data_IF_056984878467
#
_entry.id   IF_056984878467
#
_cell.length_a   1.000
_cell.length_b   1.000
_cell.length_c   1.000
_cell.angle_alpha   90.00
_cell.angle_beta   90.00
_cell.angle_gamma   90.00
#
_symmetry.space_group_name_H-M   'P 1'
#
loop_
_entity.id
_entity.type
_entity.pdbx_description
1 polymer ?
#
# COMPACT_ATOMS: atom_id res chain seq x y z
N UNK A 1 -23.50 24.78 -53.01
CA UNK A 1 -23.96 23.33 -52.22
C UNK A 1 -22.35 22.65 -51.00
N UNK A 2 -22.15 22.68 -50.36
CA UNK A 2 -20.68 22.58 -49.22
C UNK A 2 -20.85 22.67 -48.16
N UNK A 3 -21.82 22.16 -47.46
CA UNK A 3 -22.03 22.24 -45.78
C UNK A 3 -22.43 20.77 -45.03
N UNK A 4 -22.58 20.00 -45.80
CA UNK A 4 -23.14 18.15 -45.46
C UNK A 4 -22.10 17.44 -44.70
N UNK A 5 -20.84 17.54 -45.61
CA UNK A 5 -19.76 16.44 -45.63
C UNK A 5 -19.07 16.52 -44.26
N UNK A 6 -18.95 17.74 -43.59
CA UNK A 6 -17.98 17.65 -42.65
C UNK A 6 -18.64 17.36 -40.89
N UNK A 7 -19.85 17.42 -41.60
CA UNK A 7 -20.36 16.80 -40.12
C UNK A 7 -20.09 15.37 -39.96
N UNK A 8 -20.05 14.19 -41.21
CA UNK A 8 -20.04 13.20 -40.78
C UNK A 8 -19.01 12.53 -40.85
N UNK A 9 -17.82 13.31 -41.52
CA UNK A 9 -16.16 12.97 -41.01
C UNK A 9 -16.09 13.03 -39.47
N UNK A 10 -16.46 14.58 -38.65
CA UNK A 10 -16.13 14.86 -37.40
C UNK A 10 -17.01 13.53 -36.28
N UNK A 11 -17.93 12.86 -36.79
CA UNK A 11 -18.69 12.16 -36.06
C UNK A 11 -18.05 10.37 -35.75
N UNK A 12 -17.48 10.39 -37.31
CA UNK A 12 -16.42 9.01 -37.42
C UNK A 12 -15.85 9.33 -36.87
N UNK A 13 -14.95 10.23 -37.20
CA UNK A 13 -13.50 10.60 -36.70
C UNK A 13 -13.33 10.44 -34.95
N UNK A 14 -15.03 11.08 -34.34
CA UNK A 14 -14.84 11.42 -32.82
C UNK A 14 -15.10 9.74 -32.33
N UNK A 15 -15.95 8.63 -32.75
CA UNK A 15 -16.41 7.84 -32.76
C UNK A 15 -15.08 6.53 -32.38
N UNK A 16 -14.51 6.96 -34.05
CA UNK A 16 -13.31 6.05 -34.15
C UNK A 16 -11.75 6.41 -32.34
N UNK A 17 -12.07 7.63 -32.47
CA UNK A 17 -11.12 7.77 -31.07
C UNK A 17 -11.59 7.52 -30.16
N UNK A 18 -12.81 7.13 -29.95
CA UNK A 18 -13.53 6.39 -28.69
C UNK A 18 -13.37 4.98 -28.79
N UNK A 19 -13.53 4.83 -30.24
CA UNK A 19 -13.17 2.95 -30.17
C UNK A 19 -11.37 2.87 -29.75
N UNK A 20 -11.14 3.92 -30.34
CA UNK A 20 -9.50 3.76 -30.21
C UNK A 20 -8.82 4.08 -28.32
N UNK A 21 -9.70 4.70 -28.03
CA UNK A 21 -9.53 5.04 -26.49
C UNK A 21 -10.17 3.77 -25.45
N UNK A 22 -11.02 3.00 -26.31
CA UNK A 22 -11.55 1.73 -25.16
C UNK A 22 -10.34 0.98 -25.37
N UNK A 23 -9.92 0.84 -27.05
CA UNK A 23 -9.04 -0.31 -27.10
C UNK A 23 -7.65 -0.18 -26.25
N UNK A 24 -7.26 1.28 -26.62
CA UNK A 24 -5.97 1.37 -25.70
C UNK A 24 -6.10 1.51 -24.27
N UNK A 25 -7.33 1.85 -23.65
CA UNK A 25 -7.89 1.60 -22.24
C UNK A 25 -7.53 -0.32 -21.86
N UNK A 26 -7.78 -1.20 -23.10
CA UNK A 26 -7.92 -2.26 -22.82
C UNK A 26 -6.13 -3.09 -22.53
N UNK A 27 -5.91 -2.36 -23.41
CA UNK A 27 -4.05 -2.79 -23.74
C UNK A 27 -3.13 -1.58 -22.90
N UNK A 28 -4.00 -0.79 -22.06
CA UNK A 28 -2.53 -0.06 -21.02
C UNK A 28 -2.68 -0.76 -19.86
N UNK A 29 -1.69 -1.02 -19.45
CA UNK A 29 -1.78 -1.80 -17.62
C UNK A 29 -2.75 -0.62 -16.87
N UNK A 30 -3.26 -1.63 -15.98
CA UNK A 30 -3.92 -0.41 -14.83
C UNK A 30 -3.05 0.18 -14.38
N UNK A 31 -3.49 1.81 -14.09
CA UNK A 31 -2.72 2.51 -13.76
C UNK A 31 -2.39 1.65 -11.87
N UNK A 32 -0.84 1.64 -12.03
CA UNK A 32 -0.45 1.23 -10.66
C UNK A 32 -1.17 1.14 -9.73
N UNK A 33 -1.77 0.51 -8.97
CA UNK A 33 -2.64 0.75 -8.10
C UNK A 33 -2.05 1.29 -7.09
N UNK A 34 -3.21 2.41 -6.10
CA UNK A 34 -2.29 3.17 -5.68
C UNK A 34 -1.20 2.51 -4.47
N UNK A 35 0.00 2.45 -4.15
CA UNK A 35 0.61 1.72 -3.26
C UNK A 35 0.14 2.28 -2.18
N UNK A 36 -0.77 1.08 -1.37
CA UNK A 36 -0.53 1.09 0.38
C UNK A 36 0.83 0.50 0.46
N UNK A 37 1.71 1.75 0.89
CA UNK A 37 2.64 1.45 1.42
C UNK A 37 2.52 1.32 3.15
N UNK A 38 2.55 0.09 3.62
CA UNK A 38 2.67 -0.72 4.95
C UNK A 38 3.87 -1.72 4.45
N UNK A 39 5.18 -1.06 4.58
CA UNK A 39 6.51 -1.75 4.26
C UNK A 39 6.66 -1.32 6.06
N UNK A 40 6.72 -2.56 6.53
CA UNK A 40 6.89 -2.87 8.17
C UNK A 40 7.79 -1.75 8.68
N UNK A 41 7.13 -1.06 9.44
CA UNK A 41 7.74 -0.63 10.33
C UNK A 41 6.67 -0.37 11.29
N UNK A 42 7.11 -0.12 12.80
CA UNK A 42 6.43 0.35 13.95
C UNK A 42 6.01 1.81 13.51
N UNK A 43 4.64 1.90 13.84
CA UNK A 43 3.95 3.58 14.15
C UNK A 43 4.70 4.07 14.71
N UNK A 44 5.79 5.27 13.81
CA UNK A 44 6.13 6.41 14.77
C UNK A 44 5.72 7.76 14.25
N UNK A 45 5.64 8.66 14.94
CA UNK A 45 5.06 10.16 14.62
C UNK A 45 6.30 10.28 13.42
N UNK A 46 7.65 9.94 13.05
CA UNK A 46 8.71 10.58 12.36
C UNK A 46 8.39 9.96 11.12
N UNK A 47 8.52 8.17 11.25
CA UNK A 47 8.06 7.79 9.58
C UNK A 47 6.47 7.85 9.36
N UNK A 48 6.00 7.45 10.25
CA UNK A 48 4.70 7.11 9.62
C UNK A 48 3.72 8.64 9.48
N UNK A 49 3.06 8.10 7.83
CA UNK A 49 2.25 9.56 7.56
C UNK A 49 0.57 9.59 8.23
N UNK A 50 0.53 10.62 8.73
CA UNK A 50 -1.11 10.97 9.65
C UNK A 50 -2.02 10.16 9.02
N UNK A 51 -2.16 10.00 7.78
CA UNK A 51 -3.05 9.13 7.27
C UNK A 51 -2.78 7.56 7.74
N UNK A 52 -1.51 6.98 7.42
CA UNK A 52 -1.48 5.71 7.38
C UNK A 52 -1.64 5.32 9.61
N UNK A 53 -1.77 6.22 10.38
CA UNK A 53 -1.78 6.75 11.71
C UNK A 53 -3.43 6.77 12.01
N UNK A 54 -4.01 7.71 11.30
CA UNK A 54 -5.88 7.35 11.37
C UNK A 54 -6.66 6.34 10.87
N UNK A 55 -5.82 5.83 9.65
CA UNK A 55 -6.82 4.40 9.07
C UNK A 55 -6.61 3.20 9.78
N UNK A 56 -5.76 2.90 11.42
CA UNK A 56 -5.59 2.30 12.42
C UNK A 56 -5.94 2.09 13.17
N UNK A 57 -7.05 1.90 13.77
CA UNK A 57 -8.23 2.01 15.14
C UNK A 57 -7.03 2.14 15.81
N UNK A 58 -6.21 1.80 16.65
CA UNK A 58 -5.86 1.59 17.41
C UNK A 58 -4.50 2.82 17.40
N UNK A 59 -4.09 2.85 16.94
CA UNK A 59 -3.03 3.89 16.09
C UNK A 59 -4.21 5.38 16.12
N UNK A 60 -4.96 5.85 15.96
CA UNK A 60 -5.88 6.76 15.96
C UNK A 60 -6.37 6.80 17.44
N UNK A 61 -6.62 5.78 17.81
CA UNK A 61 -6.96 6.11 19.58
C UNK A 61 -5.45 6.95 20.11
N UNK A 62 -4.41 6.56 19.95
CA UNK A 62 -2.93 7.42 20.47
C UNK A 62 -3.21 8.81 19.95
N UNK A 63 -3.15 8.83 18.82
CA UNK A 63 -3.21 10.41 18.04
C UNK A 63 -4.63 11.23 18.51
N UNK A 64 -6.00 10.63 18.86
CA UNK A 64 -7.08 10.74 19.97
C UNK A 64 -6.52 11.45 21.06
N UNK A 65 -5.96 10.41 21.88
CA UNK A 65 -5.45 11.00 23.57
C UNK A 65 -4.47 12.04 23.45
N UNK A 66 -3.72 12.09 22.25
CA UNK A 66 -1.91 12.88 22.53
C UNK A 66 -2.48 14.10 22.01
N UNK A 67 -3.39 13.83 21.01
CA UNK A 67 -3.58 14.94 20.13
C UNK A 67 -5.15 15.31 19.69
N UNK A 68 -6.24 15.72 20.85
CA UNK A 68 -7.32 16.28 20.46
C UNK A 68 -7.76 17.26 19.77
N UNK A 69 -8.40 16.59 18.39
CA UNK A 69 -8.97 17.46 17.24
C UNK A 69 -7.38 17.63 16.15
N UNK A 70 -7.35 16.86 16.26
CA UNK A 70 -5.73 16.66 14.95
C UNK A 70 -6.91 16.08 13.96
N UNK A 71 -7.72 14.97 14.46
CA UNK A 71 -8.40 14.15 12.86
C UNK A 71 -9.69 15.47 12.38
N UNK A 72 -10.00 16.64 13.00
CA UNK A 72 -10.67 16.95 12.94
C UNK A 72 -10.30 19.09 12.24
N UNK A 73 -8.86 18.89 12.04
CA UNK A 73 -8.29 19.75 11.56
C UNK A 73 -8.74 20.17 9.91
N UNK A 74 -9.34 21.64 9.81
CA UNK A 74 -9.45 22.16 8.21
C UNK A 74 -8.76 21.07 7.42
N UNK A 75 -7.39 21.07 7.27
CA UNK A 75 -6.58 20.61 5.94
C UNK A 75 -6.20 19.02 6.44
N UNK A 76 -6.78 18.36 7.05
CA UNK A 76 -6.86 16.92 7.63
C UNK A 76 -6.36 16.48 6.04
N UNK A 77 -6.82 16.31 5.06
CA UNK A 77 -6.49 16.16 3.75
C UNK A 77 -5.08 16.15 2.88
N UNK A 78 -5.16 17.22 3.59
CA UNK A 78 -3.66 17.86 3.01
C UNK A 78 -2.71 17.45 3.84
N UNK A 79 -2.65 17.26 5.17
CA UNK A 79 -2.18 16.66 6.26
C UNK A 79 -1.50 15.43 6.41
N UNK A 80 -2.98 14.52 5.76
CA UNK A 80 -2.97 12.92 5.77
C UNK A 80 -1.22 12.47 4.84
N UNK A 81 -1.01 12.99 4.18
CA UNK A 81 0.27 12.51 3.18
C UNK A 81 1.75 12.72 3.71
N UNK A 82 1.90 13.62 4.83
CA UNK A 82 2.63 13.89 5.88
C UNK A 82 2.71 13.59 7.06
N UNK A 83 3.70 13.49 7.76
CA UNK A 83 3.87 12.75 9.06
C UNK A 83 3.69 13.99 10.09
N UNK A 84 3.78 13.53 11.22
CA UNK A 84 3.16 14.58 12.58
C UNK A 84 4.49 15.64 13.06
N UNK A 85 6.02 15.04 12.55
CA UNK A 85 6.88 16.29 12.66
C UNK A 85 6.88 17.03 11.55
N UNK A 86 6.31 16.51 10.58
CA UNK A 86 6.60 17.43 9.62
C UNK A 86 5.37 18.35 9.26
N UNK A 87 4.13 17.92 10.13
CA UNK A 87 2.94 19.02 10.33
C UNK A 87 2.77 20.03 11.74
N UNK A 88 3.86 19.40 12.41
CA UNK A 88 4.45 20.28 13.41
C UNK A 88 4.25 21.78 13.48
N UNK A 89 4.97 22.24 12.55
CA UNK A 89 5.27 23.62 12.21
C UNK A 89 4.12 24.68 11.84
N UNK A 90 3.24 24.02 11.98
CA UNK A 90 1.82 24.51 11.55
C UNK A 90 0.59 24.55 12.81
N UNK A 91 0.98 23.35 13.25
CA UNK A 91 -0.07 23.16 14.64
C UNK A 91 0.61 22.88 16.01
N UNK A 92 2.16 24.27 16.42
CA UNK A 92 2.81 24.32 17.43
C UNK A 92 1.91 24.22 18.86
N UNK A 93 0.77 24.63 18.96
CA UNK A 93 0.06 24.41 20.02
C UNK A 93 -0.57 23.39 20.20
N UNK A 94 -1.06 22.35 18.84
CA UNK A 94 -2.12 21.70 18.98
C UNK A 94 -0.89 19.93 19.36
N UNK A 95 0.13 20.26 18.70
CA UNK A 95 1.61 19.07 18.37
C UNK A 95 2.77 19.69 19.04
N UNK A 96 2.82 19.62 20.62
CA UNK A 96 4.25 19.74 20.89
C UNK A 96 5.02 18.70 21.07
N UNK A 97 6.62 19.09 21.32
CA UNK A 97 7.44 18.12 21.41
C UNK A 97 7.32 16.86 22.06
N UNK A 98 6.71 17.38 23.64
CA UNK A 98 6.17 16.24 25.25
C UNK A 98 5.07 15.50 24.32
N UNK A 99 3.80 15.78 23.60
CA UNK A 99 3.29 15.28 23.03
C UNK A 99 3.65 14.10 21.35
N UNK A 100 4.20 14.67 21.21
CA UNK A 100 5.11 13.69 19.92
C UNK A 100 6.17 12.74 20.81
N UNK A 101 6.94 12.88 21.61
CA UNK A 101 7.64 12.11 22.43
C UNK A 101 6.89 11.02 23.18
N UNK A 102 5.68 11.24 23.89
CA UNK A 102 4.60 10.77 24.43
C UNK A 102 3.79 9.85 23.57
N UNK A 103 3.07 10.01 22.54
CA UNK A 103 2.61 9.94 21.27
C UNK A 103 3.36 8.62 20.33
N UNK A 104 5.01 8.89 20.25
CA UNK A 104 5.76 8.14 19.91
C UNK A 104 6.05 6.71 20.75
N UNK A 105 6.17 6.97 21.88
CA UNK A 105 6.65 5.94 22.45
C UNK A 105 5.08 5.24 22.51
N UNK A 106 4.04 5.60 23.01
CA UNK A 106 2.66 4.66 22.85
C UNK A 106 2.75 3.91 21.64
N UNK A 107 2.76 4.55 20.40
CA UNK A 107 2.85 4.24 18.99
C UNK A 107 3.68 2.68 18.33
N UNK A 108 4.86 2.72 19.62
CA UNK A 108 6.02 1.92 19.48
C UNK A 108 5.56 0.55 20.34
N UNK A 109 4.82 0.62 21.43
CA UNK A 109 3.66 -0.29 22.13
C UNK A 109 2.89 -1.00 21.83
N UNK A 110 2.08 -0.28 20.69
CA UNK A 110 0.99 -0.89 20.19
C UNK A 110 1.40 -2.56 19.44
N UNK A 111 0.41 -3.43 20.26
CA UNK A 111 0.65 -4.92 19.23
C UNK A 111 0.48 -5.16 17.79
N UNK A 112 1.80 -5.12 16.95
CA UNK A 112 1.41 -4.89 15.31
C UNK A 112 2.11 -3.88 14.72
N UNK A 113 3.13 -2.80 16.20
CA UNK A 113 3.93 -1.39 15.74
C UNK A 113 5.29 -2.56 15.54
N UNK A 114 5.73 -3.74 15.88
CA UNK A 114 6.72 -4.73 15.53
C UNK A 114 6.36 -5.37 14.48
N UNK A 115 5.28 -5.49 14.22
CA UNK A 115 4.26 -6.71 13.30
C UNK A 115 5.02 -5.79 11.77
N UNK A 116 5.67 -6.96 10.95
CA UNK A 116 6.05 -6.78 9.45
C UNK A 116 4.39 -6.97 8.55
N UNK A 117 3.98 -6.38 7.86
CA UNK A 117 2.58 -6.63 7.24
C UNK A 117 2.88 -6.61 5.81
N UNK A 118 3.14 -8.33 5.39
CA UNK A 118 3.59 -8.25 4.07
C UNK A 118 2.47 -8.07 2.78
N UNK A 119 2.66 -7.46 1.66
CA UNK A 119 1.39 -7.65 0.62
C UNK A 119 2.40 -8.33 -0.25
N UNK A 120 1.66 -8.90 -1.75
CA UNK A 120 1.90 -9.45 -2.29
C UNK A 120 2.13 -7.72 -3.86
N UNK A 121 1.55 -7.06 -3.91
CA UNK A 121 1.37 -5.82 -4.00
C UNK A 121 2.53 -4.67 -3.87
N UNK A 122 2.88 -4.60 -2.86
CA UNK A 122 3.65 -3.17 -2.06
C UNK A 122 5.42 -4.07 -1.68
N UNK A 123 5.03 -5.44 -1.12
CA UNK A 123 6.76 -5.61 -0.33
C UNK A 123 7.54 -6.31 -2.04
N UNK A 124 8.77 -6.26 -1.83
CA UNK A 124 9.31 -6.77 -2.77
C UNK A 124 9.84 -8.36 -2.27
N UNK A 125 9.60 -8.96 -3.33
CA UNK A 125 10.39 -10.62 -3.46
C UNK A 125 11.03 -10.78 -2.74
N UNK A 126 12.30 -9.95 -2.27
CA UNK A 126 13.63 -10.43 -1.36
C UNK A 126 13.30 -9.90 0.23
N UNK A 127 12.39 -9.19 0.24
CA UNK A 127 12.36 -8.60 1.65
C UNK A 127 11.23 -10.24 2.08
N UNK A 128 10.25 -10.43 1.39
CA UNK A 128 9.28 -11.73 1.58
C UNK A 128 10.12 -12.93 2.05
N UNK A 129 11.09 -13.11 0.72
CA UNK A 129 12.16 -14.64 1.17
C UNK A 129 13.06 -14.40 2.09
N UNK A 130 13.27 -13.31 2.48
CA UNK A 130 14.61 -13.04 3.74
C UNK A 130 14.02 -13.35 4.91
N UNK A 131 12.61 -13.51 5.80
CA UNK A 131 11.81 -13.51 6.15
C UNK A 131 11.12 -15.27 6.46
N UNK A 132 11.64 -16.73 6.95
CA UNK A 132 11.43 -17.57 6.56
C UNK A 132 10.23 -18.07 6.82
N UNK A 133 9.55 -17.37 7.58
CA UNK A 133 7.62 -17.79 8.06
C UNK A 133 6.62 -17.26 6.86
N UNK A 134 7.31 -15.85 6.28
CA UNK A 134 6.58 -15.24 5.06
C UNK A 134 6.93 -16.09 3.95
N UNK A 135 8.21 -16.81 3.76
CA UNK A 135 8.65 -17.28 2.56
C UNK A 135 8.10 -18.42 2.38
N UNK A 136 7.63 -19.08 3.82
CA UNK A 136 6.66 -20.50 3.47
C UNK A 136 5.36 -19.89 3.26
N UNK A 137 5.26 -19.01 3.52
CA UNK A 137 3.55 -18.83 2.92
C UNK A 137 3.47 -18.54 1.17
N UNK A 138 4.45 -17.54 0.84
CA UNK A 138 5.04 -18.17 -0.92
C UNK A 138 5.19 -18.88 -1.11
N UNK A 139 5.83 -19.89 -0.87
CA UNK A 139 6.22 -21.85 -0.89
C UNK A 139 5.11 -22.37 -1.15
N UNK A 140 3.96 -22.28 0.12
CA UNK A 140 2.76 -23.23 0.47
C UNK A 140 1.98 -22.89 -0.72
N UNK A 141 1.81 -21.46 -1.61
CA UNK A 141 0.97 -21.03 -2.68
C UNK A 141 1.30 -21.26 -4.04
N UNK A 142 3.10 -21.51 -4.38
CA UNK A 142 3.68 -20.93 -5.60
C UNK A 142 5.14 -22.33 -5.13
N UNK A 143 4.46 -23.43 -5.28
CA UNK A 143 5.72 -24.42 -4.67
C UNK A 143 6.73 -24.21 -5.72
N UNK A 144 8.27 -24.23 -5.17
CA UNK A 144 9.25 -24.19 -5.51
C UNK A 144 9.41 -22.70 -6.11
N UNK A 145 8.97 -21.39 -5.85
CA UNK A 145 9.09 -20.31 -6.19
C UNK A 145 10.65 -19.91 -5.23
N UNK A 146 10.51 -20.19 -4.14
CA UNK A 146 11.69 -19.71 -3.59
C UNK A 146 12.91 -20.01 -3.81
N UNK A 147 13.19 -21.11 -4.35
CA UNK A 147 14.18 -21.90 -5.09
C UNK A 147 14.14 -21.61 -6.42
N UNK A 148 13.41 -21.24 -7.36
CA UNK A 148 13.62 -20.91 -8.62
C UNK A 148 15.43 -20.25 -8.51
N UNK A 149 15.93 -21.12 -9.81
CA UNK A 149 16.94 -20.78 -10.45
C UNK A 149 17.57 -18.96 -10.58
N UNK A 150 16.43 -18.74 -10.91
CA UNK A 150 16.52 -17.11 -11.23
C UNK A 150 15.63 -16.38 -10.06
N UNK A 151 15.51 -16.82 -8.97
CA UNK A 151 14.94 -16.29 -8.30
C UNK A 151 15.75 -14.64 -7.97
N UNK A 152 16.50 -15.11 -7.27
CA UNK A 152 17.85 -13.63 -7.37
C UNK A 152 17.31 -12.48 -8.13
N UNK A 153 17.24 -12.45 -9.29
CA UNK A 153 16.99 -12.03 -10.18
C UNK A 153 15.50 -11.04 -9.68
N UNK A 154 14.77 -11.62 -9.51
CA UNK A 154 13.23 -11.51 -9.17
C UNK A 154 12.71 -10.55 -7.97
N UNK A 155 13.87 -10.96 -7.14
CA UNK A 155 14.35 -10.18 -5.60
C UNK A 155 13.68 -9.10 -5.43
N UNK A 156 13.81 -7.89 -6.79
CA UNK A 156 13.86 -6.74 -6.88
C UNK A 156 12.48 -6.23 -7.55
N UNK A 157 11.87 -7.21 -7.24
CA UNK A 157 10.30 -6.63 -7.81
C UNK A 157 9.09 -7.18 -6.96
N UNK A 158 7.94 -6.95 -7.21
CA UNK A 158 7.06 -7.56 -5.95
C UNK A 158 6.28 -8.65 -6.88
N UNK A 159 5.23 -9.43 -6.02
CA UNK A 159 4.32 -10.37 -6.71
C UNK A 159 3.71 -10.34 -7.77
N UNK A 160 3.22 -9.10 -7.36
CA UNK A 160 1.60 -8.46 -8.22
C UNK A 160 2.68 -8.34 -9.60
N UNK A 161 4.19 -7.47 -9.58
CA UNK A 161 4.88 -7.87 -10.99
C UNK A 161 5.45 -8.81 -11.75
N UNK A 162 5.31 -9.74 -10.72
CA UNK A 162 6.16 -11.08 -11.20
C UNK A 162 4.94 -12.31 -11.80
N UNK A 163 3.75 -11.93 -12.03
CA UNK A 163 2.38 -11.87 -12.28
C UNK A 163 2.63 -12.06 -13.86
N UNK A 164 2.69 -10.72 -14.38
CA UNK A 164 3.03 -10.37 -15.72
C UNK A 164 3.92 -11.22 -16.29
N UNK A 165 5.41 -12.06 -15.74
CA UNK A 165 5.85 -13.22 -16.51
C UNK A 165 5.01 -14.46 -16.17
N UNK A 166 4.16 -14.60 -15.71
CA UNK A 166 3.52 -16.13 -15.50
C UNK A 166 2.28 -15.95 -14.78
N UNK A 167 1.43 -15.71 -15.53
CA UNK A 167 -0.10 -14.93 -15.02
C UNK A 167 -0.72 -16.67 -15.20
N UNK A 168 -0.68 -17.70 -15.07
CA UNK A 168 -1.03 -19.06 -15.28
C UNK A 168 -0.47 -19.68 -13.76
N UNK A 169 0.46 -19.07 -13.45
CA UNK A 169 0.68 -20.03 -11.81
C UNK A 169 0.64 -18.63 -10.70
N UNK A 170 0.93 -17.49 -11.42
CA UNK A 170 0.55 -16.44 -10.51
C UNK A 170 -0.65 -15.65 -10.47
N UNK A 171 -1.52 -16.56 -10.93
CA UNK A 171 -2.83 -15.96 -10.56
C UNK A 171 -3.48 -15.22 -9.20
N UNK A 172 -4.66 -14.18 -9.98
CA UNK A 172 -4.95 -13.13 -9.13
C UNK A 172 -5.55 -13.92 -7.85
N UNK A 173 -6.34 -15.35 -8.14
CA UNK A 173 -6.85 -16.03 -6.30
C UNK A 173 -5.20 -16.25 -5.77
N UNK A 174 -4.23 -17.03 -6.47
CA UNK A 174 -3.29 -16.82 -5.58
C UNK A 174 -2.39 -15.72 -5.05
N UNK A 175 -2.24 -14.71 -5.70
CA UNK A 175 -1.98 -13.82 -4.91
C UNK A 175 -2.85 -13.16 -3.50
N UNK A 176 -4.42 -13.43 -3.82
CA UNK A 176 -5.07 -13.06 -2.71
C UNK A 176 -5.22 -13.94 -1.54
N UNK A 177 -4.63 -15.44 -1.77
CA UNK A 177 -4.33 -16.35 -0.65
C UNK A 177 -3.66 -15.78 0.14
N UNK A 178 -2.01 -15.57 -0.73
CA UNK A 178 -0.96 -14.99 -0.31
C UNK A 178 -1.51 -13.75 0.34
N UNK A 179 -1.93 -13.02 0.77
CA UNK A 179 -2.35 -11.70 1.31
C UNK A 179 -3.20 -11.68 2.30
N UNK A 180 -3.98 -13.35 2.17
CA UNK A 180 -5.14 -13.48 3.45
C UNK A 180 -3.77 -14.68 4.66
N UNK A 181 -3.16 -15.10 4.01
CA UNK A 181 -2.18 -15.90 4.86
C UNK A 181 -1.14 -14.73 5.42
N UNK A 182 -0.46 -13.87 4.99
CA UNK A 182 0.65 -12.67 5.68
C UNK A 182 -0.43 -11.80 6.63
N UNK A 183 -1.52 -11.71 5.96
CA UNK A 183 -2.59 -10.71 7.16
C UNK A 183 -2.89 -12.11 8.95
N UNK A 184 -3.10 -13.15 8.38
CA UNK A 184 -3.28 -13.84 9.83
C UNK A 184 -1.61 -14.14 10.14
N UNK A 185 -0.55 -14.37 9.77
CA UNK A 185 1.24 -14.28 10.14
C UNK A 185 1.33 -12.63 11.16
N UNK A 186 0.91 -11.72 10.95
CA UNK A 186 0.55 -10.13 10.77
C UNK A 186 -0.06 -10.82 12.29
N UNK A 187 -1.25 -11.09 12.35
CA UNK A 187 -2.03 -11.04 13.32
C UNK A 187 -1.68 -12.44 14.65
N UNK A 188 -1.04 -13.12 13.95
CA UNK A 188 -0.29 -14.21 14.87
C UNK A 188 0.78 -13.83 15.64
N UNK A 189 1.43 -12.77 15.09
CA UNK A 189 2.80 -11.98 15.34
C UNK A 189 2.54 -11.07 16.33
N UNK A 190 1.37 -10.06 16.06
CA UNK A 190 0.42 -9.16 17.02
C UNK A 190 0.12 -9.69 18.27
N UNK A 191 -0.15 -11.06 18.48
CA UNK A 191 -1.02 -11.70 19.67
C UNK A 191 -0.21 -12.88 19.92
N UNK A 192 0.75 -13.34 19.51
CA UNK A 192 1.92 -14.12 20.42
C UNK A 192 2.13 -13.34 21.60
N UNK A 193 1.11 -14.12 22.18
CA UNK A 193 1.64 -14.73 24.18
C UNK A 193 2.29 -15.98 23.98
#
# INVERSE_FOLDING_TARGET
MARRKVKIIVGVVAVLVAVLAVLAYQFMPPPPEPTVTLGGKSYSVAESTLGELLDYDEAAAVLDKHFPGLADIRQLNVARPLTLEDIQPYYPELITDDKLAAADAELQELEGSSVVVYTTGSTLVGVILDDPEARAIVDKHLPGFSTEPRIDQGRGFTLNFMQKFDPDTITDEVLANINADFKELAESRAGAQ
#
